data_IF_629898012376
#
_entry.id   IF_629898012376
#
_cell.length_a   1.000
_cell.length_b   1.000
_cell.length_c   1.000
_cell.angle_alpha   90.00
_cell.angle_beta   90.00
_cell.angle_gamma   90.00
#
_symmetry.space_group_name_H-M   'P 1'
#
loop_
_entity.id
_entity.type
_entity.pdbx_description
1 polymer ?
#
# COMPACT_ATOMS: atom_id res chain seq x y z
N UNK A 1 17.69 -0.28 -18.22
CA UNK A 1 16.41 0.76 -18.18
C UNK A 1 16.83 2.11 -16.63
N UNK A 2 16.85 3.30 -17.56
CA UNK A 2 16.91 4.27 -16.74
C UNK A 2 15.42 4.43 -15.47
N UNK A 3 15.45 4.78 -14.76
CA UNK A 3 14.63 4.60 -13.78
C UNK A 3 13.90 6.26 -13.19
N UNK A 4 12.71 6.39 -13.36
CA UNK A 4 12.13 7.35 -13.46
C UNK A 4 11.95 8.24 -12.16
N UNK A 5 11.76 9.44 -11.88
CA UNK A 5 11.48 9.93 -10.66
C UNK A 5 10.95 11.24 -10.49
N UNK A 6 9.67 11.30 -10.03
CA UNK A 6 9.02 12.73 -9.88
C UNK A 6 8.52 12.59 -8.52
N UNK A 7 8.93 13.92 -8.30
CA UNK A 7 7.96 14.20 -6.38
C UNK A 7 7.15 16.01 -6.73
N UNK A 8 6.06 16.17 -6.31
CA UNK A 8 5.37 17.14 -6.02
C UNK A 8 5.51 17.61 -4.44
N UNK A 9 5.48 18.68 -4.15
CA UNK A 9 5.03 19.55 -2.87
C UNK A 9 3.35 19.10 -2.64
N UNK A 10 2.95 18.80 -1.56
CA UNK A 10 1.59 18.80 -1.13
C UNK A 10 1.57 19.37 0.21
N UNK A 11 1.06 19.94 1.09
CA UNK A 11 1.18 20.70 2.04
C UNK A 11 -0.04 19.95 3.02
N UNK A 12 -0.62 19.52 2.42
CA UNK A 12 -2.06 19.39 2.91
C UNK A 12 -2.98 18.01 2.56
N UNK A 13 -3.37 17.13 2.87
CA UNK A 13 -3.87 16.00 2.38
C UNK A 13 -5.67 16.40 2.16
N UNK A 14 -5.49 17.21 1.25
CA UNK A 14 -7.14 17.18 0.19
C UNK A 14 -6.82 16.30 -0.82
N UNK A 15 -7.77 15.45 -1.18
CA UNK A 15 -8.50 14.74 -1.51
C UNK A 15 -8.01 14.99 -2.90
N UNK A 16 -8.17 15.75 -3.82
CA UNK A 16 -8.33 16.36 -5.02
C UNK A 16 -6.70 17.31 -5.26
N UNK A 17 -6.68 17.36 -4.36
CA UNK A 17 -4.62 17.88 -4.56
C UNK A 17 -4.25 16.42 -4.89
N UNK A 18 -3.76 15.71 -3.84
CA UNK A 18 -3.58 14.08 -3.69
C UNK A 18 -3.59 13.27 -4.86
N UNK A 19 -4.87 13.40 -5.06
CA UNK A 19 -5.20 12.77 -6.75
C UNK A 19 -4.68 13.18 -8.06
N UNK A 20 -4.66 14.87 -8.20
CA UNK A 20 -4.08 14.99 -9.49
C UNK A 20 -2.60 15.04 -9.18
N UNK A 21 -2.06 15.10 -8.06
CA UNK A 21 -0.80 14.82 -8.21
C UNK A 21 -0.10 13.64 -8.16
N UNK A 22 -0.89 12.41 -7.66
CA UNK A 22 -0.54 10.98 -8.30
C UNK A 22 -1.18 10.56 -9.60
N UNK A 23 -1.97 11.48 -10.47
CA UNK A 23 -2.02 11.00 -11.35
C UNK A 23 -0.99 11.66 -12.47
N UNK A 24 -0.38 13.02 -12.43
CA UNK A 24 0.69 13.71 -12.80
C UNK A 24 2.40 12.79 -12.52
N UNK A 25 2.32 12.11 -11.09
CA UNK A 25 3.51 11.38 -10.90
C UNK A 25 3.03 10.10 -11.56
N UNK A 26 2.61 9.33 -12.18
CA UNK A 26 1.85 8.23 -12.14
C UNK A 26 2.41 8.61 -14.47
N UNK A 27 1.76 9.32 -14.53
CA UNK A 27 1.70 9.45 -15.98
C UNK A 27 3.41 10.07 -16.72
N UNK A 28 4.08 10.91 -15.48
CA UNK A 28 5.44 11.36 -15.92
C UNK A 28 6.43 10.16 -15.40
N UNK A 29 6.33 9.73 -14.75
CA UNK A 29 7.28 8.10 -14.66
C UNK A 29 6.50 6.97 -15.55
N UNK A 30 6.01 6.97 -16.53
CA UNK A 30 5.38 6.28 -17.15
C UNK A 30 4.80 4.71 -16.31
N UNK A 31 4.08 5.27 -15.91
CA UNK A 31 3.51 3.77 -15.18
C UNK A 31 2.70 2.49 -15.76
N UNK A 32 2.63 1.79 -15.28
CA UNK A 32 2.34 1.05 -16.06
C UNK A 32 0.88 0.81 -16.47
N UNK A 33 0.55 0.38 -17.32
CA UNK A 33 -1.14 -0.06 -17.83
C UNK A 33 -2.03 -0.80 -16.99
N UNK A 34 -2.86 -0.60 -16.07
CA UNK A 34 -3.58 -1.11 -15.22
C UNK A 34 -4.95 -1.43 -15.46
N UNK A 35 -5.35 -1.24 -17.09
CA UNK A 35 -6.43 -1.50 -17.50
C UNK A 35 -7.20 -2.80 -17.21
N UNK A 36 -8.23 -3.43 -16.39
CA UNK A 36 -8.45 -4.80 -16.22
C UNK A 36 -7.74 -5.91 -15.61
N UNK A 37 -6.49 -4.87 -14.90
CA UNK A 37 -5.76 -5.59 -14.19
C UNK A 37 -5.74 -5.51 -12.48
N UNK A 38 -5.62 -6.67 -12.13
CA UNK A 38 -5.96 -7.22 -10.59
C UNK A 38 -4.26 -6.20 -9.99
N UNK A 39 -4.79 -5.19 -9.47
CA UNK A 39 -3.81 -4.24 -8.52
C UNK A 39 -4.12 -4.17 -6.68
N UNK A 40 -2.68 -4.70 -6.49
CA UNK A 40 -2.33 -4.43 -5.15
C UNK A 40 -1.72 -3.42 -4.05
N UNK A 41 -2.68 -2.50 -3.36
CA UNK A 41 -1.80 -1.27 -2.93
C UNK A 41 -1.73 -1.98 -1.72
N UNK A 42 -0.54 -1.54 -1.55
CA UNK A 42 0.62 -1.84 -0.24
C UNK A 42 0.85 -0.46 0.33
N UNK A 43 -0.25 -0.23 1.26
CA UNK A 43 0.22 0.82 2.55
C UNK A 43 1.28 0.58 3.05
N UNK A 44 1.69 1.30 4.30
CA UNK A 44 2.43 1.47 5.48
C UNK A 44 1.43 0.87 6.27
N UNK A 45 0.81 0.18 6.69
CA UNK A 45 0.66 0.09 8.68
C UNK A 45 0.85 -0.79 9.84
N UNK A 46 2.29 0.00 10.34
CA UNK A 46 2.83 -0.64 11.31
C UNK A 46 1.87 -1.13 12.76
N UNK A 47 0.49 0.00 13.07
CA UNK A 47 -0.20 -0.42 13.99
C UNK A 47 -1.39 0.97 13.76
N UNK A 48 -2.61 0.25 14.57
CA UNK A 48 -4.03 0.78 14.12
C UNK A 48 -3.89 2.01 14.92
N UNK A 49 -3.51 3.14 14.46
CA UNK A 49 -3.56 4.78 14.74
C UNK A 49 -3.85 5.49 14.39
N UNK A 50 -4.45 6.92 15.03
CA UNK A 50 -4.89 8.18 14.31
C UNK A 50 -3.46 8.51 13.30
N UNK A 51 -4.24 9.04 11.79
CA UNK A 51 -3.14 9.59 10.72
C UNK A 51 -2.54 10.86 11.41
N UNK A 52 -3.07 11.53 12.46
CA UNK A 52 -2.28 12.46 12.94
C UNK A 52 -1.25 12.35 13.67
N UNK A 53 -1.02 10.82 13.82
CA UNK A 53 0.90 10.17 14.31
C UNK A 53 1.16 10.20 13.60
N UNK A 54 1.00 9.99 12.09
CA UNK A 54 2.04 10.29 11.01
C UNK A 54 3.07 8.88 11.32
N UNK A 55 2.46 7.95 11.62
CA UNK A 55 2.73 6.28 11.50
C UNK A 55 2.87 5.68 10.71
N UNK A 56 1.37 5.83 9.89
CA UNK A 56 0.93 4.98 8.88
C UNK A 56 0.88 6.06 7.23
N UNK A 57 0.70 4.98 6.38
CA UNK A 57 0.10 5.98 5.24
C UNK A 57 -1.46 6.10 5.54
N UNK A 58 -1.39 7.88 4.97
CA UNK A 58 -2.71 8.85 4.97
C UNK A 58 -3.88 8.12 4.64
N UNK A 59 -4.66 8.12 4.92
CA UNK A 59 -6.15 7.53 3.91
C UNK A 59 -6.47 8.09 2.85
N UNK A 60 -6.23 9.54 3.17
CA UNK A 60 -6.62 10.25 1.53
C UNK A 60 -5.52 9.67 0.57
N UNK A 61 -4.36 9.38 0.72
CA UNK A 61 -3.40 8.89 -0.69
C UNK A 61 -3.84 7.44 -0.48
N UNK A 62 -4.45 6.97 0.35
CA UNK A 62 -5.01 5.42 -0.34
C UNK A 62 -6.16 5.81 -0.71
N UNK A 63 -6.68 6.35 -0.74
CA UNK A 63 -8.19 6.68 -1.36
C UNK A 63 -8.04 7.42 -2.77
N UNK A 64 -7.51 8.26 -2.42
CA UNK A 64 -6.75 8.77 -4.26
C UNK A 64 -6.22 7.87 -5.02
N UNK A 65 -5.39 7.04 -4.24
CA UNK A 65 -4.78 5.73 -5.59
C UNK A 65 -5.93 5.19 -6.15
N UNK A 66 -6.75 4.50 -4.91
CA UNK A 66 -7.88 3.36 -5.34
C UNK A 66 -8.98 4.46 -6.34
N UNK A 67 -9.02 5.40 -6.30
CA UNK A 67 -10.20 6.69 -7.40
C UNK A 67 -9.14 6.43 -8.61
N UNK A 68 -7.95 6.77 -8.95
CA UNK A 68 -6.95 6.91 -9.79
C UNK A 68 -7.09 5.27 -10.23
N UNK A 69 -6.96 4.36 -9.75
CA UNK A 69 -6.54 3.12 -10.34
C UNK A 69 -8.50 2.25 -10.90
N UNK A 70 -9.49 2.56 -9.96
CA UNK A 70 -10.96 2.15 -10.23
C UNK A 70 -11.35 3.09 -11.59
N UNK A 71 -10.83 4.56 -11.47
CA UNK A 71 -11.20 4.86 -13.14
C UNK A 71 -10.50 4.49 -14.20
N UNK A 72 -9.40 3.88 -14.29
CA UNK A 72 -9.00 2.91 -14.99
C UNK A 72 -8.90 1.62 -15.45
N UNK A 73 -10.41 1.41 -14.92
CA UNK A 73 -10.69 -0.26 -14.59
C UNK A 73 -10.10 -0.99 -14.03
N UNK A 74 -9.19 -0.94 -12.82
CA UNK A 74 -8.66 -1.95 -12.50
C UNK A 74 -9.27 -2.23 -11.39
N UNK A 75 -8.89 -3.35 -10.58
CA UNK A 75 -9.63 -4.30 -9.50
C UNK A 75 -8.91 -4.23 -8.64
N UNK A 76 -9.10 -3.34 -7.49
CA UNK A 76 -8.44 -2.34 -6.66
C UNK A 76 -8.41 -3.64 -5.13
N UNK A 77 -7.20 -4.27 -4.70
CA UNK A 77 -7.24 -4.66 -3.36
C UNK A 77 -6.11 -3.74 -2.76
N UNK A 78 -6.87 -3.80 -1.57
CA UNK A 78 -5.61 -2.83 -0.21
C UNK A 78 -5.34 -4.03 0.54
N UNK A 79 -4.17 -3.90 1.35
CA UNK A 79 -3.36 -5.15 2.53
C UNK A 79 -2.49 -4.78 3.12
N UNK A 80 -1.81 -5.39 4.17
CA UNK A 80 -0.40 -4.71 5.06
C UNK A 80 -0.68 -6.75 6.14
N UNK A 81 0.47 -6.99 6.22
CA UNK A 81 0.46 -7.22 8.00
C UNK A 81 0.72 -6.29 8.47
N UNK A 82 0.16 -6.49 10.45
CA UNK A 82 1.06 -5.45 11.22
C UNK A 82 2.03 -5.64 11.46
N UNK A 83 2.82 -4.81 12.38
CA UNK A 83 4.43 -5.14 12.99
C UNK A 83 3.86 -6.43 13.60
N UNK A 84 5.17 -7.17 14.48
CA UNK A 84 5.27 -8.52 14.67
C UNK A 84 4.26 -8.31 15.92
N UNK A 85 3.67 -7.81 16.66
CA UNK A 85 2.86 -7.77 18.27
C UNK A 85 1.49 -7.75 17.73
N UNK A 86 0.73 -7.57 16.49
CA UNK A 86 -0.60 -7.27 16.24
C UNK A 86 -0.74 -8.06 15.41
N UNK A 87 -2.10 -9.20 16.12
CA UNK A 87 -2.73 -10.03 15.32
C UNK A 87 -4.10 -9.91 15.08
N UNK A 88 -4.54 -10.20 14.16
CA UNK A 88 -5.65 -9.62 13.54
C UNK A 88 -6.61 -8.70 13.07
N UNK A 89 -6.07 -7.83 11.93
CA UNK A 89 -6.08 -6.62 11.92
C UNK A 89 -6.99 -5.83 11.30
N UNK A 90 -7.60 -4.88 11.63
CA UNK A 90 -8.63 -4.32 10.79
C UNK A 90 -8.30 -2.52 11.02
N UNK A 91 -7.19 -2.32 10.11
CA UNK A 91 -7.01 -0.54 10.31
C UNK A 91 -8.03 0.55 10.49
N UNK A 92 -8.70 0.52 11.38
CA UNK A 92 -10.02 0.89 11.68
C UNK A 92 -9.56 2.80 12.14
N UNK A 93 -8.70 2.47 13.16
CA UNK A 93 -8.43 4.17 13.80
C UNK A 93 -7.59 4.40 12.55
N UNK A 94 -6.99 3.99 11.67
CA UNK A 94 -6.11 4.40 10.72
C UNK A 94 -6.96 5.08 9.80
N UNK A 95 -8.58 4.97 9.46
CA UNK A 95 -9.18 5.38 8.48
C UNK A 95 -8.57 4.24 6.99
N UNK A 96 -8.16 3.82 7.53
CA UNK A 96 -7.59 2.65 5.55
C UNK A 96 -8.79 2.07 5.37
N UNK A 97 -9.25 1.38 6.35
CA UNK A 97 -10.15 0.10 6.55
C UNK A 97 -11.72 0.95 5.79
N UNK A 98 -12.15 2.26 6.27
CA UNK A 98 -12.77 2.92 6.60
C UNK A 98 -13.13 3.06 4.85
N UNK A 99 -11.85 3.31 4.33
CA UNK A 99 -11.36 4.25 2.90
C UNK A 99 -12.09 2.99 2.05
N UNK A 100 -11.47 2.04 2.10
CA UNK A 100 -12.28 0.44 1.79
C UNK A 100 -13.69 0.36 1.56
N UNK A 101 -14.08 0.67 2.59
CA UNK A 101 -15.58 0.34 2.78
C UNK A 101 -16.21 1.66 1.66
N UNK A 102 -15.83 2.73 1.82
CA UNK A 102 -16.36 3.69 0.99
C UNK A 102 -16.14 3.28 -0.41
N UNK A 103 -15.19 3.36 -0.63
CA UNK A 103 -14.81 3.02 -2.14
C UNK A 103 -15.22 1.86 -3.29
N UNK A 104 -15.55 0.56 -2.06
CA UNK A 104 -15.70 -0.80 -2.59
C UNK A 104 -14.33 -1.21 -2.79
N UNK A 105 -12.88 -0.96 -2.43
CA UNK A 105 -12.06 -1.60 -2.42
C UNK A 105 -11.76 -2.78 -1.65
N UNK A 106 -11.09 -4.24 -2.14
CA UNK A 106 -11.41 -5.48 -1.37
C UNK A 106 -9.95 -5.43 -0.39
N UNK A 107 -10.73 -5.34 1.06
CA UNK A 107 -9.39 -5.27 2.35
C UNK A 107 -9.36 -6.42 2.69
N UNK A 108 -7.70 -7.01 2.20
CA UNK A 108 -7.07 -8.30 2.65
C UNK A 108 -6.31 -8.23 3.61
N UNK A 109 -6.50 -9.41 4.68
CA UNK A 109 -5.52 -9.08 5.90
C UNK A 109 -4.80 -10.36 5.37
N UNK A 110 -3.50 -10.27 5.31
CA UNK A 110 -2.12 -10.89 5.28
C UNK A 110 -1.85 -11.80 5.94
N UNK A 111 -2.62 -11.00 7.57
CA UNK A 111 -2.20 -12.53 8.11
C UNK A 111 -3.00 -13.82 8.03
N UNK A 112 -4.02 -13.75 7.28
CA UNK A 112 -5.12 -14.70 7.05
C UNK A 112 -5.04 -15.50 5.58
N UNK A 113 -4.58 -14.47 4.66
CA UNK A 113 -4.35 -14.63 3.16
C UNK A 113 -2.66 -15.02 3.01
N UNK A 114 -2.48 -16.02 3.53
CA UNK A 114 -1.11 -16.63 3.60
C UNK A 114 -0.79 -17.75 2.58
N UNK A 115 0.42 -17.92 1.51
CA UNK A 115 0.67 -19.10 1.20
C UNK A 115 2.52 -19.45 1.20
N UNK A 116 2.80 -20.78 0.81
CA UNK A 116 3.79 -20.92 0.24
C UNK A 116 4.89 -20.84 -0.47
N UNK A 117 6.07 -19.91 -0.54
CA UNK A 117 7.06 -19.77 -1.69
C UNK A 117 8.53 -20.22 -1.29
N UNK A 118 9.11 -20.66 -2.31
CA UNK A 118 9.93 -21.16 -2.14
C UNK A 118 11.72 -19.75 -2.35
N UNK A 119 12.13 -20.09 -1.60
CA UNK A 119 13.42 -19.20 -1.51
C UNK A 119 14.68 -19.84 -1.08
N UNK A 120 14.96 -19.88 -2.18
CA UNK A 120 16.65 -20.70 -1.99
C UNK A 120 16.39 -22.31 -1.53
N UNK A 121 17.11 -22.71 -0.75
CA UNK A 121 16.28 -23.72 0.13
C UNK A 121 15.58 -23.93 0.83
N UNK A 122 15.21 -23.08 1.11
CA UNK A 122 13.84 -22.21 2.48
C UNK A 122 12.48 -22.26 1.73
N UNK A 123 11.28 -22.15 2.51
CA UNK A 123 10.07 -21.65 2.31
C UNK A 123 9.70 -20.32 3.39
N UNK A 124 9.31 -19.13 2.71
CA UNK A 124 8.76 -18.17 3.35
C UNK A 124 7.14 -18.24 3.34
N UNK A 125 6.12 -17.90 4.45
CA UNK A 125 4.81 -17.34 3.89
C UNK A 125 5.12 -16.33 3.62
N UNK A 126 4.46 -15.71 2.69
CA UNK A 126 4.01 -14.83 2.08
C UNK A 126 2.71 -14.23 1.54
N UNK A 127 1.82 -13.06 1.90
CA UNK A 127 0.41 -13.05 1.21
C UNK A 127 0.01 -13.31 0.16
N UNK A 128 -1.20 -14.74 0.16
CA UNK A 128 -1.05 -15.09 -1.65
C UNK A 128 -1.83 -13.79 -2.23
N UNK A 129 -2.33 -12.84 -2.25
CA UNK A 129 -2.39 -12.14 -2.89
C UNK A 129 -1.78 -11.32 -3.82
N UNK A 130 -0.38 -11.02 -3.00
CA UNK A 130 0.62 -10.91 -3.43
C UNK A 130 1.14 -11.26 -4.88
N UNK A 131 0.89 -12.80 -5.01
CA UNK A 131 1.43 -13.69 -6.17
C UNK A 131 0.21 -13.70 -7.14
N UNK A 132 -0.91 -13.10 -6.59
CA UNK A 132 -2.18 -13.31 -7.37
C UNK A 132 -2.39 -11.75 -8.18
N UNK A 133 -1.78 -10.90 -8.20
CA UNK A 133 -2.04 -9.53 -8.29
C UNK A 133 -1.07 -9.34 -9.70
N UNK A 134 -1.64 -8.70 -10.72
CA UNK A 134 -1.17 -8.57 -12.02
C UNK A 134 0.14 -7.57 -11.31
N UNK A 135 -0.09 -6.19 -10.38
CA UNK A 135 0.62 -5.03 -10.22
C UNK A 135 0.75 -5.04 -8.10
N UNK A 136 1.56 -4.46 -8.16
CA UNK A 136 1.98 -3.96 -6.66
C UNK A 136 2.03 -3.03 -6.43
N UNK A 137 1.64 -2.17 -5.97
CA UNK A 137 1.64 -0.57 -6.00
C UNK A 137 2.11 -0.01 -4.56
N UNK A 138 3.01 -0.08 -3.75
CA UNK A 138 3.67 0.37 -2.84
C UNK A 138 3.55 1.66 -2.22
N UNK A 139 2.61 1.99 -0.98
CA UNK A 139 2.43 3.26 -0.79
C UNK A 139 2.79 3.79 0.86
N UNK A 140 4.37 3.58 0.60
CA UNK A 140 5.03 3.46 2.10
C UNK A 140 4.59 5.14 2.96
N UNK A 141 4.97 4.87 4.29
CA UNK A 141 5.53 6.45 4.78
C UNK A 141 6.56 6.31 4.75
N UNK A 142 7.38 7.16 4.78
CA UNK A 142 8.65 8.05 4.94
C UNK A 142 8.94 8.26 6.62
N UNK A 143 9.57 7.56 7.37
CA UNK A 143 9.81 7.97 8.66
C UNK A 143 11.02 6.92 9.16
N UNK A 144 11.63 7.90 9.83
CA UNK A 144 12.69 7.20 11.25
C UNK A 144 12.27 5.71 11.61
N UNK A 145 12.95 4.89 11.61
CA UNK A 145 13.19 3.51 12.31
C UNK A 145 14.32 3.03 13.01
N UNK A 146 13.69 2.32 14.36
CA UNK A 146 14.89 2.28 15.24
C UNK A 146 16.02 1.43 14.59
N UNK A 147 15.90 0.69 13.89
CA UNK A 147 16.36 -0.73 13.87
C UNK A 147 17.12 -0.43 12.20
N UNK A 148 16.65 -0.23 11.44
CA UNK A 148 17.00 0.17 9.85
C UNK A 148 16.78 1.82 9.56
N UNK A 149 17.13 2.62 10.37
CA UNK A 149 16.83 4.33 10.24
C UNK A 149 15.89 4.72 9.83
N UNK A 150 15.44 4.24 8.67
CA UNK A 150 14.34 4.45 8.30
C UNK A 150 13.35 3.69 7.11
N UNK A 151 12.23 4.06 7.34
CA UNK A 151 10.87 3.17 6.52
C UNK A 151 10.87 3.74 5.07
N UNK A 152 10.91 3.16 3.85
CA UNK A 152 10.76 3.71 2.80
C UNK A 152 10.19 2.71 2.01
N UNK A 153 10.01 2.89 0.52
CA UNK A 153 9.56 1.74 -0.39
C UNK A 153 9.58 0.17 -0.13
N UNK A 154 11.04 -0.11 -0.33
CA UNK A 154 11.84 -1.14 -0.14
C UNK A 154 11.40 -2.16 1.20
N UNK A 155 11.52 -1.37 2.42
CA UNK A 155 10.68 -1.83 4.01
C UNK A 155 9.68 -1.71 3.79
N UNK A 156 8.50 -1.19 3.12
CA UNK A 156 7.53 -1.55 3.38
C UNK A 156 7.18 -2.90 2.58
N UNK A 157 7.84 -3.34 1.63
CA UNK A 157 7.64 -4.71 0.94
C UNK A 157 7.91 -5.95 1.79
N UNK A 158 7.94 -5.96 3.17
CA UNK A 158 8.44 -6.88 4.49
C UNK A 158 6.94 -6.90 4.77
N UNK A 159 6.35 -6.50 4.93
CA UNK A 159 4.95 -6.53 5.15
C UNK A 159 3.92 -7.60 4.21
N UNK A 160 4.19 -7.45 3.07
CA UNK A 160 3.73 -8.68 2.50
C UNK A 160 4.92 -10.38 2.90
N UNK A 161 5.71 -10.38 3.96
CA UNK A 161 5.89 -11.77 4.61
C UNK A 161 5.30 -11.48 5.69
N UNK A 162 3.85 -12.11 6.45
CA UNK A 162 3.51 -12.05 7.46
C UNK A 162 4.43 -13.09 8.52
N UNK A 163 4.68 -12.47 9.75
CA UNK A 163 5.54 -12.96 10.97
C UNK A 163 4.81 -13.55 12.06
#
# INVERSE_FOLDING_TARGET
MNSKVAVRNCREYNPDEVYTHISDIYDRCNGPDVNNKKVLLKPNILNDVDPLRCVTTHPVVVEAMIRFLQERNATVLVGDSPGIHFRGFKSEKSGIYQVCQKTGAKWIDFMKDQSEMPLGSRKIKIASVAKEADLIISLPKLKTHQLTFFTGAIKNTLGLVPG
#
